data_IF_609330615523
#
_entry.id   IF_609330615523
#
_cell.length_a   1.000
_cell.length_b   1.000
_cell.length_c   1.000
_cell.angle_alpha   90.00
_cell.angle_beta   90.00
_cell.angle_gamma   90.00
#
_symmetry.space_group_name_H-M   'P 1'
#
loop_
_entity.id
_entity.type
_entity.pdbx_description
1 polymer ?
#
# COMPACT_ATOMS: atom_id res chain seq x y z
N UNK A 1 -4.66 -26.32 2.61
CA UNK A 1 -4.00 -25.53 1.50
C UNK A 1 -4.71 -24.41 1.20
N UNK A 2 -5.70 -24.12 0.59
CA UNK A 2 -6.68 -22.85 0.13
C UNK A 2 -6.54 -22.15 1.25
N UNK A 3 -6.53 -22.33 3.11
CA UNK A 3 -7.07 -21.49 3.88
C UNK A 3 -5.26 -20.40 3.93
N UNK A 4 -4.44 -21.30 3.84
CA UNK A 4 -3.50 -20.92 4.14
C UNK A 4 -2.74 -19.89 3.11
N UNK A 5 -2.82 -20.40 1.76
CA UNK A 5 -3.01 -19.42 0.67
C UNK A 5 -3.23 -17.95 0.70
N UNK A 6 -4.72 -18.31 0.91
CA UNK A 6 -5.73 -17.03 1.63
C UNK A 6 -5.04 -16.07 2.52
N UNK A 7 -4.65 -16.63 3.52
CA UNK A 7 -4.24 -16.15 4.85
C UNK A 7 -2.87 -15.42 4.40
N UNK A 8 -1.96 -16.18 3.69
CA UNK A 8 -0.95 -15.31 3.07
C UNK A 8 -1.00 -14.08 2.23
N UNK A 9 -1.88 -14.45 1.25
CA UNK A 9 -2.30 -13.19 0.00
C UNK A 9 -2.98 -12.32 1.15
N UNK A 10 -3.81 -12.55 1.96
CA UNK A 10 -4.59 -11.15 3.06
C UNK A 10 -3.58 -10.45 3.65
N UNK A 11 -2.68 -10.91 4.25
CA UNK A 11 -1.48 -10.83 5.17
C UNK A 11 -0.45 -9.62 3.92
N UNK A 12 -0.26 -10.10 2.63
CA UNK A 12 0.60 -9.59 1.51
C UNK A 12 -0.54 -8.28 1.56
N UNK A 13 -1.68 -8.61 1.17
CA UNK A 13 -2.87 -7.43 0.86
C UNK A 13 -2.51 -5.97 1.77
N UNK A 14 -2.16 -6.29 2.87
CA UNK A 14 -2.13 -5.32 3.73
C UNK A 14 -0.61 -4.54 4.14
N UNK A 15 0.39 -5.87 4.67
CA UNK A 15 2.01 -5.47 4.36
C UNK A 15 2.25 -4.92 3.12
N UNK A 16 2.31 -5.04 2.07
CA UNK A 16 2.79 -4.34 1.13
C UNK A 16 2.12 -3.02 1.14
N UNK A 17 1.18 -2.81 0.91
CA UNK A 17 0.55 -1.23 1.47
C UNK A 17 1.00 -0.43 2.59
N UNK A 18 1.11 -1.28 3.33
CA UNK A 18 1.34 -0.69 4.71
C UNK A 18 2.77 -0.15 4.57
N UNK A 19 4.08 -1.03 4.50
CA UNK A 19 5.17 -0.74 3.99
C UNK A 19 5.45 0.23 3.07
N UNK A 20 5.32 0.48 1.57
CA UNK A 20 4.97 1.55 1.00
C UNK A 20 4.56 2.73 1.92
N UNK A 21 3.57 2.92 2.12
CA UNK A 21 2.67 4.29 2.82
C UNK A 21 4.05 4.98 4.14
N UNK A 22 4.15 3.83 4.74
CA UNK A 22 5.08 4.14 5.85
C UNK A 22 6.90 4.23 5.48
N UNK A 23 7.20 4.01 4.84
CA UNK A 23 8.54 4.27 4.05
C UNK A 23 8.08 5.93 3.47
N UNK A 24 6.87 5.85 2.50
CA UNK A 24 6.56 7.25 1.74
C UNK A 24 6.58 8.57 3.52
N UNK A 25 5.88 7.74 4.74
CA UNK A 25 6.05 8.72 5.91
C UNK A 25 7.18 9.29 6.87
N UNK A 26 7.71 8.49 6.29
CA UNK A 26 8.85 8.67 6.96
C UNK A 26 9.81 9.87 6.30
N UNK A 27 9.99 9.85 5.29
CA UNK A 27 10.48 10.72 4.04
C UNK A 27 9.51 12.32 4.03
N UNK A 28 8.22 12.55 4.41
CA UNK A 28 7.55 13.64 4.35
C UNK A 28 7.93 14.79 5.58
N UNK A 29 8.10 15.95 5.40
CA UNK A 29 8.15 17.30 6.12
C UNK A 29 7.24 17.77 6.41
N UNK A 30 6.71 18.55 7.53
CA UNK A 30 6.07 19.86 6.93
C UNK A 30 4.87 19.59 6.62
N UNK A 31 4.57 20.40 5.64
CA UNK A 31 2.81 20.86 5.46
C UNK A 31 2.72 19.54 4.90
N UNK A 32 3.23 18.50 4.38
CA UNK A 32 3.08 17.65 3.66
C UNK A 32 2.87 16.17 4.93
N UNK A 33 3.51 16.42 5.70
CA UNK A 33 3.21 16.04 6.88
C UNK A 33 2.09 16.08 7.76
N UNK A 34 1.85 17.07 7.94
CA UNK A 34 0.59 17.45 8.88
C UNK A 34 -0.90 16.98 7.73
N UNK A 35 -0.64 16.82 6.32
CA UNK A 35 -1.47 16.61 5.53
C UNK A 35 -1.82 15.23 5.35
N UNK A 36 -0.62 14.27 6.18
CA UNK A 36 -0.93 12.68 6.46
C UNK A 36 -2.01 12.64 7.19
N UNK A 37 -2.45 11.15 6.73
CA UNK A 37 -3.53 10.79 7.54
C UNK A 37 -2.68 10.12 9.10
N UNK A 38 -3.97 10.24 9.87
CA UNK A 38 -3.88 9.85 11.85
C UNK A 38 -3.01 8.47 11.83
N UNK A 39 -2.79 7.94 12.71
CA UNK A 39 -2.04 6.79 12.76
C UNK A 39 -3.35 5.71 12.17
N UNK A 40 -4.55 5.83 12.91
CA UNK A 40 -5.99 4.94 12.70
C UNK A 40 -6.97 4.95 11.53
N UNK A 41 -6.64 5.52 11.15
CA UNK A 41 -7.21 6.10 9.57
C UNK A 41 -6.27 5.71 8.56
N UNK A 42 -4.69 5.66 9.11
CA UNK A 42 -4.14 5.27 8.24
C UNK A 42 -4.04 3.40 8.17
N UNK A 43 -3.90 3.06 9.11
CA UNK A 43 -4.09 1.38 9.11
C UNK A 43 -5.45 1.01 8.73
N UNK A 44 -6.69 1.80 9.44
CA UNK A 44 -8.45 0.90 8.27
C UNK A 44 -8.06 1.20 6.93
N UNK A 45 -7.11 2.19 6.29
CA UNK A 45 -7.27 2.30 4.85
C UNK A 45 -6.47 1.51 4.06
N UNK A 46 -5.50 0.83 4.58
CA UNK A 46 -4.33 -0.38 4.98
C UNK A 46 -5.65 -1.87 4.69
N UNK A 47 -6.49 -2.11 5.96
CA UNK A 47 -6.90 -3.18 5.87
C UNK A 47 -8.30 -2.92 5.04
N UNK A 48 -8.88 -1.91 4.80
CA UNK A 48 -9.82 -2.17 4.37
C UNK A 48 -9.88 -1.76 2.32
N UNK A 49 -8.81 -0.90 2.20
CA UNK A 49 -8.75 -0.72 0.73
C UNK A 49 -7.68 -1.65 -0.13
N UNK A 50 -6.50 -2.00 1.24
CA UNK A 50 -5.61 -2.59 0.50
C UNK A 50 -4.07 -1.70 -0.44
N UNK A 51 -3.91 -2.26 -1.28
CA UNK A 51 -3.19 -1.70 -2.38
C UNK A 51 -3.64 -0.38 -3.05
N UNK A 52 -5.09 -0.04 -3.17
CA UNK A 52 -5.78 1.47 -3.35
C UNK A 52 -5.96 2.40 -2.24
N UNK A 53 -5.55 2.28 -1.12
CA UNK A 53 -4.78 3.20 -0.23
C UNK A 53 -3.71 4.41 -0.79
N UNK A 54 -3.05 3.57 -1.70
CA UNK A 54 -1.52 3.83 -1.69
C UNK A 54 -1.93 5.08 -2.66
N UNK A 55 -2.84 5.31 -4.20
CA UNK A 55 -2.82 6.87 -4.48
C UNK A 55 -3.61 7.80 -3.97
N UNK A 56 -4.98 7.34 -2.89
CA UNK A 56 -5.21 8.13 -2.03
C UNK A 56 -4.18 9.13 -1.34
N UNK A 57 -3.20 8.57 -0.30
CA UNK A 57 -1.91 8.40 0.36
C UNK A 57 -0.87 9.50 -0.59
N UNK A 58 -0.69 9.50 -1.75
CA UNK A 58 0.20 10.49 -2.19
C UNK A 58 -0.48 11.25 -2.91
N UNK A 59 -2.13 11.33 -3.20
CA UNK A 59 -2.97 12.81 -3.64
C UNK A 59 -2.65 13.74 -2.61
N UNK A 60 -3.40 12.75 -1.21
CA UNK A 60 -3.72 13.89 -0.06
C UNK A 60 -2.59 14.33 0.68
N UNK A 61 -1.70 13.61 0.18
CA UNK A 61 0.11 14.71 0.73
C UNK A 61 0.69 15.28 0.06
N UNK A 62 0.43 15.04 -1.40
CA UNK A 62 1.33 15.93 -2.08
C UNK A 62 0.78 16.95 -2.91
N UNK A 63 -0.80 16.72 -3.37
CA UNK A 63 -1.70 17.67 -4.00
C UNK A 63 -1.28 18.11 -5.46
N UNK A 64 -0.42 17.23 -6.10
CA UNK A 64 0.27 17.98 -7.42
C UNK A 64 0.03 16.37 -8.33
N UNK A 65 -0.11 16.67 -9.77
CA UNK A 65 -0.17 15.73 -10.57
C UNK A 65 1.57 15.14 -10.23
N UNK A 66 2.22 14.78 -10.41
CA UNK A 66 3.35 14.00 -9.79
C UNK A 66 2.92 13.11 -8.30
N UNK A 67 2.01 13.48 -7.43
CA UNK A 67 1.72 12.86 -6.91
C UNK A 67 0.80 11.93 -7.05
N UNK A 68 -0.09 12.30 -7.88
CA UNK A 68 -0.75 11.49 -8.84
C UNK A 68 -0.31 9.93 -9.26
N UNK A 69 0.82 10.49 -9.86
CA UNK A 69 1.32 9.53 -10.68
C UNK A 69 2.52 8.32 -9.87
N UNK A 70 2.94 9.23 -8.81
CA UNK A 70 3.55 8.41 -8.09
C UNK A 70 2.85 7.34 -6.96
N UNK A 71 1.52 7.67 -6.99
CA UNK A 71 0.32 7.13 -6.25
C UNK A 71 0.36 5.61 -7.18
N UNK A 72 -0.44 6.13 -8.15
CA UNK A 72 -0.43 5.02 -9.46
C UNK A 72 1.00 4.35 -9.57
N UNK A 73 2.17 4.52 -9.43
CA UNK A 73 3.52 3.66 -9.57
C UNK A 73 3.58 3.03 -8.47
N UNK A 74 3.07 3.48 -7.53
CA UNK A 74 3.53 2.42 -6.08
C UNK A 74 2.43 1.41 -6.33
N UNK A 75 1.01 2.00 -6.56
CA UNK A 75 -0.32 0.91 -6.71
C UNK A 75 0.10 -0.22 -6.95
N UNK A 76 0.75 0.04 -8.92
CA UNK A 76 1.30 -0.88 -9.79
C UNK A 76 2.08 -2.41 -9.02
N UNK A 77 2.91 -1.40 -8.54
CA UNK A 77 4.38 -2.02 -8.06
C UNK A 77 3.75 -2.71 -6.70
N UNK A 78 3.20 -2.31 -5.89
CA UNK A 78 2.20 -3.14 -5.17
C UNK A 78 1.27 -4.68 -4.90
N UNK A 79 0.80 -4.15 -6.38
CA UNK A 79 0.21 -5.10 -6.63
C UNK A 79 0.53 -6.25 -7.96
N UNK A 80 1.99 -5.50 -8.36
CA UNK A 80 3.09 -6.53 -9.34
C UNK A 80 3.21 -7.81 -7.96
N UNK A 81 3.89 -7.09 -6.93
CA UNK A 81 4.56 -7.87 -5.85
C UNK A 81 3.35 -8.72 -5.16
N UNK A 82 2.36 -8.19 -5.24
CA UNK A 82 1.55 -9.40 -4.04
C UNK A 82 1.18 -10.34 -5.39
N UNK A 83 0.81 -10.13 -6.81
CA UNK A 83 0.81 -11.08 -7.40
C UNK A 83 1.97 -11.93 -8.00
N UNK A 84 3.74 -11.87 -8.11
CA UNK A 84 4.34 -12.09 -8.19
C UNK A 84 4.75 -13.49 -7.14
N UNK A 85 4.47 -12.74 -5.93
CA UNK A 85 4.78 -13.39 -4.69
C UNK A 85 3.54 -14.44 -4.60
N UNK A 86 2.29 -13.98 -5.03
CA UNK A 86 0.97 -15.17 -5.08
C UNK A 86 0.89 -16.16 -5.91
N UNK A 87 1.74 -15.92 -7.50
CA UNK A 87 2.13 -16.95 -8.04
C UNK A 87 3.19 -17.88 -8.05
N UNK A 88 4.35 -17.77 -7.02
CA UNK A 88 5.56 -18.34 -6.73
C UNK A 88 4.85 -19.24 -5.80
N UNK A 89 3.94 -19.07 -4.78
CA UNK A 89 3.28 -19.67 -3.12
C UNK A 89 2.54 -20.64 -3.66
N UNK A 90 1.59 -20.68 -4.99
CA UNK A 90 0.80 -21.77 -5.83
C UNK A 90 1.51 -22.28 -6.38
N UNK A 91 2.97 -22.63 -6.59
CA UNK A 91 3.85 -23.24 -7.59
C UNK A 91 4.46 -23.76 -6.81
N UNK A 92 4.35 -24.13 -5.46
CA UNK A 92 5.14 -24.28 -4.54
C UNK A 92 4.41 -25.08 -2.79
N UNK A 93 3.08 -24.99 -2.81
CA UNK A 93 2.11 -24.90 -1.58
C UNK A 93 1.17 -26.06 -2.16
#
# INVERSE_FOLDING_TARGET
MTVLLFAIQLALSIAVPWGIVRFDLSRLSGERLDRSWNRVTFLMSVVVFGPLCIPFHFIKTRRSLWGVLLGAFWMIAALAVIAIVGAGLESVL
#
